data_IF_170732541586
#
_entry.id   IF_170732541586
#
_cell.length_a   1.000
_cell.length_b   1.000
_cell.length_c   1.000
_cell.angle_alpha   90.00
_cell.angle_beta   90.00
_cell.angle_gamma   90.00
#
_symmetry.space_group_name_H-M   'P 1'
#
loop_
_entity.id
_entity.type
_entity.pdbx_description
1 polymer ?
#
# COMPACT_ATOMS: atom_id res chain seq x y z
N UNK A 1 6.91 5.56 -4.42
CA UNK A 1 6.17 5.00 -5.47
C UNK A 1 4.92 4.11 -5.24
N UNK A 2 3.77 4.59 -5.20
CA UNK A 2 2.61 3.18 -5.21
C UNK A 2 2.01 2.83 -6.60
N UNK A 3 1.55 2.00 -6.19
CA UNK A 3 0.62 1.32 -7.08
C UNK A 3 -0.68 0.73 -6.82
N UNK A 4 -1.76 1.10 -7.15
CA UNK A 4 -3.21 0.74 -7.51
C UNK A 4 -3.84 0.40 -8.84
N UNK A 5 -4.37 -1.02 -8.67
CA UNK A 5 -4.87 -1.76 -9.71
C UNK A 5 -4.05 -1.53 -11.01
N UNK A 6 -2.91 -1.81 -10.82
CA UNK A 6 -1.89 -1.59 -12.09
C UNK A 6 -1.57 -0.10 -12.00
N UNK A 7 -2.26 1.13 -11.73
CA UNK A 7 -2.01 2.57 -11.61
C UNK A 7 -0.70 2.50 -11.19
N UNK A 8 -0.07 3.85 -11.59
CA UNK A 8 1.38 3.48 -10.99
C UNK A 8 1.85 5.47 -10.34
N UNK A 9 1.78 5.70 -9.04
CA UNK A 9 2.04 7.25 -8.63
C UNK A 9 2.89 7.51 -8.14
N UNK A 10 3.43 8.84 -7.99
CA UNK A 10 4.47 9.04 -7.42
C UNK A 10 3.80 10.07 -6.01
N UNK A 11 4.06 9.43 -4.72
CA UNK A 11 3.70 10.10 -3.88
C UNK A 11 4.79 11.10 -3.09
N UNK A 12 4.77 12.43 -2.87
CA UNK A 12 5.72 13.25 -2.01
C UNK A 12 5.12 13.35 -0.49
N UNK A 13 6.38 14.46 0.58
CA UNK A 13 5.46 14.36 1.53
C UNK A 13 3.89 15.28 1.45
N UNK A 14 3.72 14.62 2.71
CA UNK A 14 2.27 15.06 2.91
C UNK A 14 0.90 15.06 1.80
N UNK A 15 1.39 13.75 0.65
CA UNK A 15 0.09 13.36 -0.14
C UNK A 15 -0.27 12.19 0.54
N UNK A 16 -1.72 12.08 0.05
CA UNK A 16 -2.15 10.67 0.32
C UNK A 16 -2.83 9.99 -0.82
N UNK A 17 -3.07 8.80 -0.69
CA UNK A 17 -3.97 7.74 -1.69
C UNK A 17 -5.17 7.32 -1.27
N UNK A 18 -6.07 7.27 -1.85
CA UNK A 18 -6.66 6.18 -1.30
C UNK A 18 -6.88 5.08 -1.73
N UNK A 19 -7.21 3.64 -1.13
CA UNK A 19 -6.64 2.35 -1.84
C UNK A 19 -8.48 1.93 -1.90
N UNK A 20 -8.99 1.75 -2.84
CA UNK A 20 -10.62 0.73 -2.65
C UNK A 20 -10.41 -0.24 -2.05
N UNK A 21 -11.36 -0.44 -1.23
CA UNK A 21 -11.36 -2.17 -1.21
C UNK A 21 -11.59 -2.74 -2.53
N UNK A 22 -10.88 -4.24 -2.09
CA UNK A 22 -10.27 -5.28 -2.95
C UNK A 22 -9.46 -5.19 -4.04
N UNK A 23 -9.13 -3.18 -4.04
CA UNK A 23 -7.89 -3.24 -4.72
C UNK A 23 -6.71 -3.95 -4.42
N UNK A 24 -6.07 -4.63 -5.39
CA UNK A 24 -4.29 -4.53 -5.79
C UNK A 24 -3.65 -3.32 -5.41
N UNK A 25 -2.59 -3.52 -4.74
CA UNK A 25 -1.69 -2.06 -4.12
C UNK A 25 -0.56 -2.80 -3.68
N UNK A 26 0.21 -1.85 -4.47
CA UNK A 26 2.36 -1.77 -3.47
C UNK A 26 2.68 -0.85 -3.33
N UNK A 27 3.38 -0.67 -2.40
CA UNK A 27 4.60 0.29 -2.04
C UNK A 27 5.72 0.46 -2.19
N UNK A 28 6.61 0.94 -2.84
CA UNK A 28 8.12 1.17 -3.08
C UNK A 28 8.59 2.44 -2.91
N UNK A 29 9.76 2.46 -2.11
CA UNK A 29 10.60 3.64 -1.52
C UNK A 29 11.60 3.72 -2.56
N UNK A 30 11.80 4.37 -3.77
CA UNK A 30 12.58 4.08 -4.76
C UNK A 30 13.49 5.01 -4.22
N UNK A 31 13.42 6.28 -3.37
CA UNK A 31 14.40 6.80 -2.56
C UNK A 31 15.53 6.25 -1.20
N UNK A 32 16.67 7.37 -1.38
CA UNK A 32 17.97 7.29 -0.33
C UNK A 32 17.47 7.34 0.76
N UNK A 33 16.06 7.82 1.26
CA UNK A 33 15.73 8.37 2.53
C UNK A 33 14.55 7.43 3.04
N UNK A 34 14.68 7.10 4.55
CA UNK A 34 13.86 5.99 5.21
C UNK A 34 12.02 6.99 4.84
N UNK A 35 11.33 6.16 4.06
CA UNK A 35 10.09 6.59 4.44
C UNK A 35 9.31 6.38 5.13
N UNK A 36 8.60 7.06 5.63
CA UNK A 36 7.41 6.88 6.78
C UNK A 36 6.21 6.99 6.31
N UNK A 37 5.39 5.33 6.68
CA UNK A 37 4.12 5.82 6.05
C UNK A 37 2.85 5.43 7.03
N UNK A 38 1.79 6.20 7.39
CA UNK A 38 0.47 6.65 7.54
C UNK A 38 -0.57 4.89 7.07
N UNK A 39 -0.46 4.05 7.64
CA UNK A 39 -1.36 3.47 6.76
C UNK A 39 -2.77 3.58 7.93
N UNK A 40 -4.24 4.08 7.08
CA UNK A 40 -5.55 4.34 7.70
C UNK A 40 -6.29 3.10 7.58
N UNK A 41 -6.94 2.33 8.13
CA UNK A 41 -7.61 0.99 7.71
C UNK A 41 -9.42 1.55 8.45
N UNK A 42 -9.62 1.82 7.65
CA UNK A 42 -11.52 1.65 8.22
C UNK A 42 -12.80 0.83 7.32
N UNK A 43 -13.13 0.28 8.21
CA UNK A 43 -14.06 0.14 8.10
C UNK A 43 -14.43 -0.84 8.97
N UNK A 44 -15.76 -1.45 8.96
CA UNK A 44 -17.04 -2.24 10.45
C UNK A 44 -16.16 -3.56 10.75
N UNK A 45 -15.48 -4.24 9.89
CA UNK A 45 -14.19 -5.20 10.56
C UNK A 45 -13.11 -5.39 9.86
N UNK A 46 -12.21 -5.44 11.15
CA UNK A 46 -10.64 -5.34 10.41
C UNK A 46 -9.64 -6.05 10.77
N UNK A 47 -10.37 -7.72 11.01
CA UNK A 47 -9.50 -8.87 11.07
C UNK A 47 -8.07 -8.84 10.03
N UNK A 48 -7.32 -9.84 10.52
CA UNK A 48 -6.19 -10.11 9.54
C UNK A 48 -6.71 -11.11 8.20
N UNK A 49 -7.89 -11.84 8.59
CA UNK A 49 -8.62 -12.67 7.41
C UNK A 49 -8.72 -11.94 5.98
N UNK A 50 -9.35 -10.24 6.83
CA UNK A 50 -9.65 -9.56 5.44
C UNK A 50 -8.68 -8.74 4.80
N UNK A 51 -7.61 -8.93 4.65
CA UNK A 51 -6.23 -8.77 4.53
C UNK A 51 -5.61 -9.73 3.45
N UNK A 52 -5.49 -9.70 1.81
CA UNK A 52 -5.14 -10.64 1.27
C UNK A 52 -3.70 -9.86 1.53
N UNK A 53 -2.53 -10.46 2.07
CA UNK A 53 -1.04 -10.07 1.54
C UNK A 53 -0.06 -10.95 -0.12
N UNK A 54 -0.36 -10.39 -0.56
CA UNK A 54 -0.13 -10.67 -1.98
C UNK A 54 2.11 -10.66 -1.95
N UNK A 55 2.45 -11.86 -1.70
CA UNK A 55 3.92 -12.04 -1.90
C UNK A 55 4.56 -11.63 -3.19
N UNK A 56 5.42 -10.41 -2.93
CA UNK A 56 6.32 -10.39 -4.45
C UNK A 56 6.91 -11.71 -4.84
N UNK A 57 7.39 -11.55 -5.58
CA UNK A 57 8.33 -12.57 -6.06
C UNK A 57 9.90 -12.56 -5.80
N UNK A 58 9.87 -12.24 -4.55
CA UNK A 58 10.75 -12.70 -3.60
C UNK A 58 10.81 -13.49 -2.53
N UNK A 59 9.24 -13.50 -2.32
CA UNK A 59 8.21 -14.57 -1.06
C UNK A 59 8.73 -13.80 -0.21
N UNK A 60 8.55 -12.06 0.16
CA UNK A 60 8.27 -11.90 1.19
C UNK A 60 6.76 -11.36 2.06
N UNK A 61 6.16 -11.71 3.07
CA UNK A 61 4.88 -11.71 3.43
C UNK A 61 5.00 -10.46 4.33
#
# INVERSE_FOLDING_TARGET
QVTVNGKQFLLTENQSTFIPIGAEHSLENPGRIPLEVLEIQSGSYLGEDDIIRIKDQYGRC
#
